data_IF_894176077289
#
_entry.id   IF_894176077289
#
_cell.length_a   1.000
_cell.length_b   1.000
_cell.length_c   1.000
_cell.angle_alpha   90.00
_cell.angle_beta   90.00
_cell.angle_gamma   90.00
#
_symmetry.space_group_name_H-M   'P 1'
#
loop_
_entity.id
_entity.type
_entity.pdbx_description
1 polymer ?
#
# COMPACT_ATOMS: atom_id res chain seq x y z
N UNK A 1 12.43 -11.60 17.63
CA UNK A 1 11.21 -12.12 16.93
C UNK A 1 11.66 -11.33 15.49
N UNK A 2 11.24 -11.68 14.63
CA UNK A 2 11.15 -12.09 13.12
C UNK A 2 10.56 -10.24 12.90
N UNK A 3 11.01 -9.76 12.50
CA UNK A 3 10.62 -8.23 11.87
C UNK A 3 9.70 -8.51 10.66
N UNK A 4 8.51 -7.76 10.77
CA UNK A 4 8.09 -7.99 9.67
C UNK A 4 6.53 -6.56 9.67
N UNK A 5 6.30 -6.11 8.21
CA UNK A 5 5.26 -5.08 8.41
C UNK A 5 3.89 -5.25 7.92
N UNK A 6 2.97 -4.60 8.50
CA UNK A 6 1.59 -5.12 8.26
C UNK A 6 0.88 -3.12 7.67
N UNK A 7 0.88 -3.47 6.53
CA UNK A 7 -0.12 -2.60 5.69
C UNK A 7 -1.69 -2.32 5.48
N UNK A 8 -2.17 -1.46 5.78
CA UNK A 8 -3.54 -1.63 5.68
C UNK A 8 -3.57 -0.70 4.19
N UNK A 9 -4.12 -1.14 3.75
CA UNK A 9 -4.36 0.08 2.26
C UNK A 9 -5.68 0.84 1.87
N UNK A 10 -5.92 1.37 0.86
CA UNK A 10 -7.13 2.07 0.93
C UNK A 10 -7.28 3.46 1.89
N UNK A 11 -7.12 4.16 2.32
CA UNK A 11 -6.68 4.92 3.29
C UNK A 11 -7.41 6.23 2.63
N UNK A 12 -8.25 6.63 3.39
CA UNK A 12 -9.28 7.92 2.65
C UNK A 12 -10.49 7.28 2.14
N UNK A 13 -10.48 6.24 1.39
CA UNK A 13 -11.39 5.68 0.49
C UNK A 13 -12.44 6.35 0.92
N UNK A 14 -13.19 6.08 1.71
CA UNK A 14 -14.28 6.30 2.08
C UNK A 14 -14.14 6.30 4.43
N UNK A 15 -15.10 6.70 4.76
CA UNK A 15 -15.14 7.04 6.16
C UNK A 15 -15.07 5.91 7.01
N UNK A 16 -15.63 4.52 6.87
CA UNK A 16 -15.44 3.25 7.64
C UNK A 16 -13.83 3.10 7.40
N UNK A 17 -13.50 3.27 6.25
CA UNK A 17 -12.12 2.05 6.22
C UNK A 17 -11.42 3.21 6.93
N UNK A 18 -10.91 4.81 7.19
CA UNK A 18 -10.02 5.05 7.18
C UNK A 18 -10.63 5.94 8.77
N UNK A 19 -11.80 5.07 9.22
CA UNK A 19 -12.01 5.19 11.10
C UNK A 19 -11.08 3.60 11.42
N UNK A 20 -11.60 2.53 10.44
CA UNK A 20 -10.76 1.93 10.82
C UNK A 20 -9.28 1.23 11.11
N UNK A 21 -8.65 1.82 9.86
CA UNK A 21 -7.36 1.97 9.54
C UNK A 21 -6.46 3.14 11.29
N UNK A 22 -7.38 4.47 10.81
CA UNK A 22 -6.55 4.97 12.16
C UNK A 22 -7.04 4.05 13.52
N UNK A 23 -8.19 3.73 14.12
CA UNK A 23 -8.14 2.95 14.90
C UNK A 23 -7.24 1.44 15.51
N UNK A 24 -6.92 0.82 14.31
CA UNK A 24 -5.55 0.22 14.16
C UNK A 24 -4.49 1.04 14.35
N UNK A 25 -3.86 1.71 14.17
CA UNK A 25 -3.00 2.63 14.12
C UNK A 25 -2.65 2.95 15.55
N UNK A 26 -3.79 3.66 15.92
CA UNK A 26 -3.84 4.02 17.50
C UNK A 26 -3.35 2.35 18.39
N UNK A 27 -4.00 1.30 18.03
CA UNK A 27 -3.60 0.46 18.91
C UNK A 27 -2.42 -0.09 18.23
N UNK A 28 -1.36 0.40 17.32
CA UNK A 28 -0.48 -0.20 16.60
C UNK A 28 -0.51 -1.39 16.37
N UNK A 29 -1.57 -2.04 16.05
CA UNK A 29 -2.13 -3.14 15.25
C UNK A 29 -1.54 -3.26 13.75
N UNK A 30 -1.16 -2.03 13.38
CA UNK A 30 -0.31 -1.77 11.76
C UNK A 30 0.66 -0.75 12.32
N UNK A 31 1.47 -1.44 11.48
CA UNK A 31 3.00 -0.46 10.86
C UNK A 31 2.79 -0.13 10.14
N UNK A 32 1.80 0.13 8.76
CA UNK A 32 2.12 1.09 8.03
C UNK A 32 0.53 1.34 7.30
N UNK A 33 0.14 2.29 6.73
CA UNK A 33 -1.09 2.51 5.92
C UNK A 33 -0.58 3.47 4.43
N UNK A 34 -1.61 2.97 3.82
CA UNK A 34 -1.45 3.75 1.88
C UNK A 34 -2.06 4.15 1.55
N UNK A 35 -2.70 5.74 0.91
CA UNK A 35 -3.29 6.75 1.12
C UNK A 35 -3.64 7.14 -0.13
N UNK A 36 -4.60 7.27 -0.30
CA UNK A 36 -5.23 7.89 -1.51
C UNK A 36 -5.38 9.43 -1.32
N UNK A 37 -4.26 10.18 -1.77
CA UNK A 37 -3.85 11.29 -1.33
C UNK A 37 -4.70 12.56 -2.79
N UNK A 38 -5.52 11.93 -3.44
CA UNK A 38 -6.43 12.68 -4.42
C UNK A 38 -8.34 12.20 -3.91
N UNK A 39 -8.31 11.78 -2.96
CA UNK A 39 -9.74 11.29 -2.61
C UNK A 39 -10.31 12.47 -2.11
N UNK A 40 -11.62 12.53 -1.97
CA UNK A 40 -12.69 14.06 -1.60
C UNK A 40 -11.92 14.16 0.04
N UNK A 41 -12.43 13.35 0.46
CA UNK A 41 -11.79 13.51 2.10
C UNK A 41 -10.26 14.28 2.32
N UNK A 42 -9.53 14.04 1.68
CA UNK A 42 -8.23 13.86 2.11
C UNK A 42 -7.81 15.23 2.31
N UNK A 43 -8.18 16.38 1.89
CA UNK A 43 -7.25 17.82 2.44
C UNK A 43 -8.10 17.85 3.41
N UNK A 44 -9.54 17.60 3.74
CA UNK A 44 -9.85 18.34 5.25
C UNK A 44 -10.19 17.64 6.20
N UNK A 45 -9.92 16.22 6.22
CA UNK A 45 -10.68 15.50 6.82
C UNK A 45 -9.01 14.05 7.56
N UNK A 46 -8.81 13.39 6.20
CA UNK A 46 -7.90 12.60 6.54
C UNK A 46 -6.46 12.77 6.89
N UNK A 47 -5.93 13.51 5.94
CA UNK A 47 -4.28 13.78 6.23
C UNK A 47 -4.36 14.95 7.68
N UNK A 48 -5.30 15.57 7.82
CA UNK A 48 -5.20 15.81 9.45
C UNK A 48 -5.10 15.40 10.45
N UNK A 49 -5.88 14.56 9.81
CA UNK A 49 -6.11 13.05 11.06
C UNK A 49 -4.94 12.27 11.27
N UNK A 50 -4.74 12.23 9.96
CA UNK A 50 -3.22 10.90 10.15
C UNK A 50 -1.95 11.77 11.02
N UNK A 51 -1.66 12.96 10.58
CA UNK A 51 -0.79 14.36 10.49
C UNK A 51 -0.79 14.39 12.17
N UNK A 52 -2.19 14.07 12.76
CA UNK A 52 -2.17 13.99 14.31
C UNK A 52 -1.16 13.43 14.85
N UNK A 53 -1.88 11.86 14.48
CA UNK A 53 -1.10 10.74 14.90
C UNK A 53 0.41 10.50 14.76
N UNK A 54 0.71 10.97 13.72
CA UNK A 54 2.47 10.73 13.85
C UNK A 54 2.87 12.17 14.16
N UNK A 55 2.25 13.08 14.49
CA UNK A 55 3.37 14.33 15.45
C UNK A 55 2.65 14.21 17.11
N UNK A 56 1.73 13.14 17.43
CA UNK A 56 1.55 12.61 19.21
C UNK A 56 3.16 11.72 18.86
N UNK A 57 3.72 12.64 19.88
CA UNK A 57 4.88 11.48 20.76
C UNK A 57 6.33 11.20 20.39
N UNK A 58 7.16 12.30 21.25
CA UNK A 58 8.38 12.08 21.02
C UNK A 58 8.93 10.53 21.47
N UNK A 59 8.03 9.95 22.58
CA UNK A 59 8.28 8.61 23.16
C UNK A 59 7.75 7.37 23.12
N UNK A 60 7.11 7.38 21.86
CA UNK A 60 6.50 5.74 20.74
C UNK A 60 7.39 5.45 20.05
N UNK A 61 7.67 3.52 20.45
CA UNK A 61 8.75 3.36 19.82
C UNK A 61 8.35 2.99 18.45
N UNK A 62 7.09 2.93 17.97
CA UNK A 62 6.09 3.02 16.61
C UNK A 62 5.63 3.78 16.13
N UNK A 63 6.61 4.50 15.40
CA UNK A 63 5.48 5.36 14.41
C UNK A 63 5.27 4.05 13.51
N UNK A 64 3.88 4.58 12.68
CA UNK A 64 3.51 3.84 11.18
C UNK A 64 4.04 4.94 9.97
N UNK A 65 4.86 3.57 9.09
CA UNK A 65 4.82 4.37 7.69
C UNK A 65 3.57 4.49 7.40
N UNK A 66 3.56 5.82 6.35
CA UNK A 66 2.97 6.73 5.69
C UNK A 66 3.21 6.73 4.15
N UNK A 67 2.38 5.72 3.16
CA UNK A 67 2.32 5.68 1.72
C UNK A 67 1.74 6.36 1.05
N UNK A 68 1.52 6.99 -0.27
CA UNK A 68 0.91 6.67 -1.54
C UNK A 68 0.23 5.44 -1.92
N UNK A 69 -0.84 5.04 -1.74
CA UNK A 69 -2.01 4.52 -2.96
C UNK A 69 -1.53 4.91 -4.08
N UNK A 70 -1.12 4.54 -5.24
CA UNK A 70 -1.12 4.95 -6.10
C UNK A 70 -2.32 4.87 -7.33
N UNK A 71 -3.12 5.65 -7.43
CA UNK A 71 -4.51 5.29 -8.11
C UNK A 71 -4.56 5.98 -9.50
N UNK A 72 -5.25 4.89 -10.60
CA UNK A 72 -5.16 5.04 -11.66
C UNK A 72 -6.91 4.10 -12.23
N UNK A 73 -7.65 3.72 -11.00
CA UNK A 73 -8.85 3.21 -11.25
C UNK A 73 -10.01 3.44 -10.38
N UNK A 74 -9.53 3.93 -9.17
CA UNK A 74 -10.71 4.52 -8.20
C UNK A 74 -10.79 5.98 -8.67
N UNK A 75 -12.37 5.90 -8.73
CA UNK A 75 -13.37 7.29 -9.13
C UNK A 75 -14.16 7.85 -8.00
N UNK A 76 -13.58 7.69 -6.52
CA UNK A 76 -14.48 8.31 -5.46
C UNK A 76 -15.77 8.74 -5.47
N UNK A 77 -16.33 7.70 -6.54
CA UNK A 77 -17.91 8.24 -6.41
C UNK A 77 -18.53 8.87 -7.86
N UNK A 78 -17.48 8.93 -8.46
CA UNK A 78 -17.11 9.91 -10.11
C UNK A 78 -16.73 8.72 -11.24
N UNK A 79 -16.55 9.18 -12.33
CA UNK A 79 -15.68 8.73 -13.20
C UNK A 79 -14.47 8.24 -13.44
N UNK A 80 -14.20 6.10 -12.65
CA UNK A 80 -12.39 6.02 -12.90
C UNK A 80 -11.96 6.51 -14.31
N UNK A 81 -10.80 7.09 -14.27
CA UNK A 81 -9.55 7.68 -15.22
C UNK A 81 -9.66 5.59 -16.18
N UNK A 82 -9.49 5.01 -15.78
CA UNK A 82 -9.63 3.39 -16.44
C UNK A 82 -9.79 2.44 -15.63
N UNK A 83 -10.49 1.11 -16.45
CA UNK A 83 -10.86 0.09 -15.55
C UNK A 83 -9.45 -0.66 -15.20
N UNK A 84 -9.70 -1.54 -14.46
CA UNK A 84 -8.56 -2.47 -14.08
C UNK A 84 -8.06 -3.48 -15.39
N UNK A 85 -8.98 -4.16 -15.77
CA UNK A 85 -8.98 -5.07 -16.93
C UNK A 85 -8.26 -3.81 -18.28
N UNK A 86 -9.08 -3.01 -18.28
CA UNK A 86 -8.37 -2.08 -19.55
C UNK A 86 -7.07 -2.17 -19.52
N UNK A 87 -6.18 -1.84 -18.14
CA UNK A 87 -4.58 -1.14 -18.04
C UNK A 87 -4.31 -3.09 -17.99
N UNK A 88 -4.69 -3.42 -17.38
CA UNK A 88 -3.71 -4.87 -18.21
C UNK A 88 -3.77 -4.91 -19.20
N UNK A 89 -4.55 -4.90 -19.83
CA UNK A 89 -4.54 -5.73 -21.33
C UNK A 89 -3.93 -4.20 -22.13
N UNK A 90 -4.03 -2.99 -21.64
CA UNK A 90 -2.98 -2.40 -22.76
C UNK A 90 -1.11 -2.45 -21.85
N UNK A 91 -1.28 -2.62 -20.65
CA UNK A 91 0.02 -3.07 -20.63
C UNK A 91 0.85 -4.59 -21.18
N UNK A 92 0.28 -5.52 -21.25
CA UNK A 92 0.55 -6.79 -21.87
C UNK A 92 0.79 -6.24 -23.49
N UNK A 93 -0.14 -5.97 -23.99
CA UNK A 93 -0.18 -5.31 -25.67
C UNK A 93 1.20 -4.32 -25.75
N UNK A 94 1.70 -3.58 -24.44
CA UNK A 94 2.58 -2.32 -24.82
C UNK A 94 1.78 -1.07 -25.05
N UNK A 95 0.96 -1.05 -25.07
CA UNK A 95 0.07 0.25 -25.56
C UNK A 95 0.22 1.28 -24.57
N UNK A 96 0.48 0.79 -22.85
CA UNK A 96 0.93 1.98 -21.68
C UNK A 96 2.50 2.14 -21.95
N UNK A 97 3.18 2.40 -23.08
CA UNK A 97 4.07 2.90 -23.07
C UNK A 97 4.31 3.77 -24.24
N UNK A 98 2.95 4.20 -25.14
CA UNK A 98 2.32 5.19 -25.80
C UNK A 98 2.83 6.65 -25.10
N UNK A 99 3.19 7.68 -26.15
CA UNK A 99 3.32 8.84 -24.91
C UNK A 99 2.78 9.16 -24.41
N UNK A 100 1.23 9.40 -24.99
CA UNK A 100 0.38 10.16 -24.39
C UNK A 100 -0.25 9.72 -23.60
N UNK A 101 -0.54 7.89 -23.17
CA UNK A 101 -0.50 7.29 -21.82
C UNK A 101 0.79 7.27 -21.09
N UNK A 102 1.77 7.27 -20.98
CA UNK A 102 2.86 8.20 -20.36
C UNK A 102 2.58 9.11 -19.95
N UNK A 103 2.04 10.33 -20.46
CA UNK A 103 2.31 11.56 -19.80
C UNK A 103 0.73 11.24 -18.99
N UNK A 104 -0.40 10.92 -19.41
CA UNK A 104 -1.29 11.02 -18.32
C UNK A 104 -0.84 9.98 -16.86
N UNK A 105 -0.20 9.31 -16.95
CA UNK A 105 0.42 8.46 -15.82
C UNK A 105 1.36 9.57 -15.20
N UNK A 106 2.17 10.15 -16.25
CA UNK A 106 2.96 10.31 -15.22
C UNK A 106 2.37 12.20 -14.32
N UNK A 107 1.51 12.52 -15.20
CA UNK A 107 0.28 14.25 -14.65
C UNK A 107 -0.05 13.45 -13.46
N UNK A 108 -0.90 12.25 -13.42
CA UNK A 108 -1.60 11.37 -12.40
C UNK A 108 -1.36 11.19 -11.12
N UNK A 109 0.40 10.80 -11.13
CA UNK A 109 1.56 10.44 -10.07
C UNK A 109 1.84 11.88 -9.81
N UNK A 110 2.06 12.15 -10.27
CA UNK A 110 2.60 13.86 -9.99
C UNK A 110 1.50 14.60 -9.22
N UNK A 111 0.11 14.63 -9.46
CA UNK A 111 -0.50 15.47 -8.83
C UNK A 111 -1.30 14.47 -7.47
N UNK A 112 -0.94 13.21 -7.33
CA UNK A 112 -0.97 12.58 -6.27
C UNK A 112 0.07 12.82 -5.27
N UNK A 113 1.18 12.53 -6.10
CA UNK A 113 2.45 13.26 -4.86
C UNK A 113 2.15 14.52 -4.07
N UNK A 114 1.65 15.22 -5.32
CA UNK A 114 1.54 16.59 -4.65
C UNK A 114 0.39 16.73 -3.56
N UNK A 115 -0.73 16.50 -3.98
CA UNK A 115 -1.64 16.07 -2.86
C UNK A 115 -1.27 15.81 -1.42
N UNK A 116 -0.40 14.48 -1.35
CA UNK A 116 0.02 13.82 -0.46
C UNK A 116 0.93 14.34 0.29
N UNK A 117 1.86 15.59 -0.22
CA UNK A 117 3.04 16.18 -0.05
C UNK A 117 2.52 17.63 0.82
N UNK A 118 1.35 17.80 0.06
CA UNK A 118 0.27 19.14 0.62
C UNK A 118 -0.17 18.62 1.54
N UNK A 119 -0.96 17.49 1.93
CA UNK A 119 -1.69 17.18 3.13
C UNK A 119 -0.77 16.78 4.56
N UNK A 120 0.13 16.05 3.94
CA UNK A 120 0.89 15.80 5.09
C UNK A 120 2.19 16.61 5.57
N UNK A 121 3.03 17.69 4.65
CA UNK A 121 3.83 18.09 5.10
C UNK A 121 5.26 17.52 4.50
N UNK A 122 5.31 16.51 4.05
CA UNK A 122 6.36 15.39 4.04
C UNK A 122 6.27 14.19 2.33
N UNK A 123 6.98 13.90 2.29
CA UNK A 123 7.22 13.14 1.42
C UNK A 123 6.73 11.64 1.95
N UNK A 124 5.87 10.90 0.80
CA UNK A 124 5.55 9.44 1.59
C UNK A 124 6.93 8.67 1.97
N UNK A 125 6.38 8.06 2.99
CA UNK A 125 8.02 6.77 3.69
C UNK A 125 7.67 5.32 2.14
N UNK A 126 6.53 5.45 1.42
CA UNK A 126 6.47 4.24 0.53
C UNK A 126 5.41 4.54 -0.65
N UNK A 127 5.52 4.02 -1.96
CA UNK A 127 4.58 3.74 -2.47
C UNK A 127 4.56 2.63 -3.28
N UNK A 128 3.05 2.35 -3.24
CA UNK A 128 2.87 1.31 -4.03
C UNK A 128 1.35 1.68 -4.65
N UNK A 129 0.39 0.79 -5.38
CA UNK A 129 -0.34 1.01 -5.95
C UNK A 129 -1.52 0.30 -5.89
N UNK A 130 -3.14 1.06 -6.04
CA UNK A 130 -4.26 0.33 -5.64
C UNK A 130 -4.41 -0.80 -6.85
N UNK A 131 -4.81 -1.90 -6.57
CA UNK A 131 -5.10 -3.10 -7.53
C UNK A 131 -3.52 -3.34 -7.89
N UNK A 132 -2.59 -2.67 -7.10
CA UNK A 132 -0.83 -3.03 -7.82
C UNK A 132 -0.85 -2.53 -9.04
N UNK A 133 -1.11 -1.63 -9.34
CA UNK A 133 -1.22 -0.70 -10.94
C UNK A 133 0.69 -0.30 -11.00
N UNK A 134 0.82 -0.23 -10.23
CA UNK A 134 2.16 0.38 -9.89
C UNK A 134 3.42 -0.49 -10.53
N UNK A 135 2.89 -1.76 -10.33
CA UNK A 135 3.58 -3.09 -11.42
C UNK A 135 3.84 -3.00 -12.56
N UNK A 136 2.30 -2.77 -13.30
CA UNK A 136 2.24 -2.82 -14.57
C UNK A 136 3.00 -1.76 -15.69
N UNK A 137 3.84 -3.05 -16.80
CA UNK A 137 4.56 -2.68 -17.81
C UNK A 137 3.75 -1.59 -18.35
N UNK A 138 5.01 -0.17 -18.60
CA UNK A 138 4.25 0.85 -18.83
C UNK A 138 4.08 1.97 -17.86
N UNK A 139 3.31 1.48 -16.47
CA UNK A 139 3.44 2.53 -15.37
C UNK A 139 4.45 2.50 -14.49
N UNK A 140 5.10 1.18 -14.20
CA UNK A 140 6.32 1.14 -13.23
C UNK A 140 7.67 2.12 -13.41
N UNK A 141 7.81 2.13 -15.22
CA UNK A 141 8.92 2.94 -15.66
C UNK A 141 7.95 4.84 -15.43
N UNK A 142 7.35 5.00 -15.45
CA UNK A 142 6.92 6.80 -15.14
C UNK A 142 7.31 6.77 -13.72
N UNK A 143 6.85 5.45 -12.89
CA UNK A 143 6.88 5.81 -11.86
C UNK A 143 8.41 5.69 -11.11
N UNK A 144 9.31 5.19 -11.34
CA UNK A 144 10.66 4.94 -11.17
C UNK A 144 11.38 6.15 -11.75
N UNK A 145 10.47 6.79 -13.13
CA UNK A 145 11.64 8.19 -13.54
C UNK A 145 10.84 9.08 -12.83
N UNK A 146 9.67 9.31 -12.40
CA UNK A 146 9.20 10.49 -11.35
C UNK A 146 9.78 10.19 -10.22
N UNK A 147 9.95 9.36 -9.93
CA UNK A 147 10.07 9.41 -8.38
C UNK A 147 11.83 9.40 -8.15
N UNK A 148 12.63 8.99 -9.01
CA UNK A 148 13.84 9.51 -9.53
C UNK A 148 14.28 10.64 -9.80
N UNK A 149 13.30 11.54 -10.21
CA UNK A 149 13.62 13.38 -10.45
C UNK A 149 13.23 13.28 -8.57
N UNK A 150 12.07 13.07 -8.19
CA UNK A 150 11.01 14.30 -7.46
C UNK A 150 12.31 13.63 -6.19
N UNK A 151 12.32 12.79 -5.28
CA UNK A 151 13.77 12.58 -4.56
C UNK A 151 14.56 12.29 -4.45
N UNK A 152 15.10 12.96 -5.31
CA UNK A 152 16.84 12.85 -5.90
C UNK A 152 17.46 12.77 -4.72
N UNK A 153 18.87 12.53 -4.60
CA UNK A 153 19.74 12.91 -3.28
C UNK A 153 20.03 14.68 -3.55
N UNK A 154 20.55 15.18 -2.50
CA UNK A 154 21.12 16.12 -2.59
C UNK A 154 22.30 16.79 -3.20
N UNK A 155 22.06 18.27 -4.16
CA UNK A 155 22.67 18.17 -5.10
C UNK A 155 22.26 18.60 -6.36
N UNK A 156 20.76 18.26 -6.56
CA UNK A 156 20.18 17.61 -7.46
C UNK A 156 18.79 18.66 -7.52
N UNK A 157 18.16 18.86 -8.49
CA UNK A 157 16.71 19.61 -8.34
C UNK A 157 15.69 18.68 -8.02
N UNK A 158 15.48 18.62 -6.95
CA UNK A 158 14.24 17.60 -6.63
C UNK A 158 14.02 18.24 -4.88
N UNK A 159 12.62 17.69 -4.57
CA UNK A 159 12.37 17.80 -3.19
C UNK A 159 13.25 16.98 -2.17
N UNK A 160 14.14 17.35 -1.26
CA UNK A 160 14.61 17.03 -0.40
C UNK A 160 14.29 15.87 0.40
N UNK A 161 14.31 14.49 0.69
CA UNK A 161 14.13 13.54 1.18
C UNK A 161 14.81 12.22 1.35
N UNK A 162 14.58 11.15 2.42
CA UNK A 162 15.18 10.08 2.09
C UNK A 162 14.19 9.39 0.37
N UNK A 163 15.00 8.47 -0.10
CA UNK A 163 13.75 7.36 -1.25
C UNK A 163 12.79 6.99 -0.57
N UNK A 164 11.86 6.96 -1.22
CA UNK A 164 10.62 6.64 -0.27
C UNK A 164 10.60 4.98 -0.75
N UNK A 165 10.61 4.07 -0.33
CA UNK A 165 10.27 2.14 -0.48
C UNK A 165 9.39 2.13 -1.33
N UNK A 166 9.36 1.34 -2.35
CA UNK A 166 8.60 0.88 -3.47
C UNK A 166 8.32 -0.47 -3.11
N UNK A 167 6.44 -0.80 -2.75
CA UNK A 167 6.28 -2.32 -2.54
C UNK A 167 6.71 -3.28 -3.92
N UNK A 168 7.00 -4.26 -3.76
CA UNK A 168 6.77 -5.12 -4.47
C UNK A 168 6.01 -5.91 -3.99
N UNK A 169 5.38 -6.77 -4.67
CA UNK A 169 4.17 -8.27 -4.84
C UNK A 169 4.84 -9.67 -5.46
N UNK A 170 5.81 -9.94 -5.21
CA UNK A 170 6.72 -10.95 -5.22
C UNK A 170 6.15 -11.77 -4.21
N UNK A 171 6.23 -13.11 -3.79
CA UNK A 171 4.98 -13.92 -2.92
C UNK A 171 6.75 -14.36 -1.77
N UNK A 172 5.77 -13.79 -0.61
CA UNK A 172 6.90 -14.51 0.39
C UNK A 172 6.97 -16.27 0.64
N UNK A 173 6.20 -16.58 -0.03
CA UNK A 173 6.11 -18.10 -0.29
C UNK A 173 5.83 -19.10 -1.79
N UNK A 174 6.96 -19.34 -2.51
CA UNK A 174 6.64 -19.70 -3.54
C UNK A 174 5.29 -20.85 -4.30
N UNK A 175 5.05 -21.49 -2.97
CA UNK A 175 4.33 -22.67 -2.75
C UNK A 175 2.46 -21.62 -2.81
N UNK A 176 2.77 -20.54 -3.03
CA UNK A 176 1.18 -19.95 -2.55
C UNK A 176 0.51 -19.45 -4.14
N UNK A 177 -0.37 -20.34 -4.83
CA UNK A 177 -0.27 -20.47 -6.12
C UNK A 177 -1.90 -18.77 -5.79
N UNK A 178 -2.60 -19.35 -7.47
CA UNK A 178 -3.46 -18.28 -7.37
C UNK A 178 -3.76 -17.02 -7.62
N UNK A 179 -4.20 -16.06 -7.35
CA UNK A 179 -4.24 -14.52 -6.88
C UNK A 179 -2.45 -14.00 -6.73
N UNK A 180 -2.19 -14.61 -5.51
CA UNK A 180 -0.75 -14.03 -5.60
C UNK A 180 0.01 -14.28 -6.54
N UNK A 181 0.36 -15.92 -6.82
CA UNK A 181 1.01 -16.12 -8.57
C UNK A 181 0.38 -15.17 -9.87
N UNK A 182 -0.22 -14.90 -9.68
CA UNK A 182 -1.20 -13.88 -10.80
C UNK A 182 -0.49 -12.64 -10.86
N UNK A 183 -0.77 -11.74 -9.64
CA UNK A 183 -0.24 -10.94 -9.69
C UNK A 183 1.05 -10.33 -9.31
N UNK A 184 1.90 -11.63 -8.86
CA UNK A 184 3.86 -11.98 -8.88
C UNK A 184 3.80 -11.79 -10.86
N UNK A 185 3.23 -12.27 -11.21
CA UNK A 185 3.61 -12.29 -12.67
C UNK A 185 3.42 -11.34 -13.47
N UNK A 186 2.27 -10.22 -13.24
CA UNK A 186 1.38 -9.52 -14.12
C UNK A 186 2.22 -7.90 -14.09
N UNK A 187 3.22 -8.42 -12.64
CA UNK A 187 4.85 -7.27 -12.72
C UNK A 187 4.94 -7.29 -11.86
N UNK A 188 4.93 -8.09 -10.95
CA UNK A 188 5.81 -8.15 -9.48
C UNK A 188 7.19 -8.42 -9.69
N UNK A 189 7.42 -9.82 -10.24
CA UNK A 189 8.76 -10.00 -10.43
C UNK A 189 9.98 -8.92 -10.91
N UNK A 190 9.38 -8.56 -12.54
CA UNK A 190 9.55 -7.25 -13.13
C UNK A 190 9.80 -6.23 -12.74
N UNK A 191 9.38 -5.69 -11.74
CA UNK A 191 9.21 -4.63 -10.68
C UNK A 191 10.52 -4.71 -9.75
N UNK A 192 10.66 -6.06 -8.49
CA UNK A 192 11.35 -6.33 -7.68
C UNK A 192 12.93 -6.63 -8.56
N UNK A 193 12.79 -7.48 -9.51
CA UNK A 193 13.95 -6.98 -10.88
C UNK A 193 14.44 -5.52 -10.62
N UNK A 194 13.65 -4.74 -11.56
CA UNK A 194 13.80 -3.33 -11.56
C UNK A 194 14.83 -2.43 -10.33
N UNK A 195 13.89 -2.55 -9.46
CA UNK A 195 14.19 -2.00 -7.86
C UNK A 195 15.14 -2.30 -7.34
N UNK A 196 15.80 -3.81 -7.08
CA UNK A 196 17.30 -4.20 -6.68
C UNK A 196 18.61 -4.05 -7.88
N UNK A 197 18.22 -3.79 -9.24
CA UNK A 197 19.16 -3.29 -10.24
C UNK A 197 19.24 -1.74 -9.83
N UNK A 198 18.54 -1.13 -9.52
CA UNK A 198 18.69 0.64 -9.10
C UNK A 198 18.56 0.89 -8.02
N UNK A 199 18.87 0.25 -6.49
CA UNK A 199 19.11 0.21 -5.95
C UNK A 199 17.68 1.29 -4.87
N UNK A 200 16.36 1.00 -5.39
CA UNK A 200 15.27 1.77 -4.65
C UNK A 200 15.05 0.81 -3.44
N UNK A 201 15.05 1.03 -1.92
CA UNK A 201 14.43 -0.03 -1.12
C UNK A 201 12.74 -0.32 -1.55
N UNK A 202 12.92 -2.20 -1.31
CA UNK A 202 11.32 -2.90 -1.35
C UNK A 202 11.43 -3.72 -0.61
N UNK A 203 10.03 -4.02 0.04
CA UNK A 203 9.72 -5.14 0.95
C UNK A 203 10.22 -6.53 0.33
N UNK A 204 10.79 -7.80 1.22
CA UNK A 204 11.46 -8.99 1.27
C UNK A 204 10.13 -9.54 1.42
N UNK A 205 9.35 -9.75 0.43
CA UNK A 205 8.56 -10.97 0.20
C UNK A 205 6.91 -10.27 0.70
N UNK A 206 5.92 -10.61 -0.15
CA UNK A 206 4.87 -9.82 0.21
C UNK A 206 3.67 -11.32 0.31
N UNK A 207 2.54 -10.89 1.44
CA UNK A 207 1.54 -11.51 1.47
C UNK A 207 0.02 -10.51 2.06
N UNK A 208 -0.74 -11.18 2.01
CA UNK A 208 -1.80 -10.79 2.55
C UNK A 208 -2.80 -11.05 1.04
N UNK A 209 -2.59 -11.43 0.51
CA UNK A 209 -3.20 -11.96 -1.29
C UNK A 209 -4.26 -13.39 -1.07
N UNK A 210 -5.72 -13.06 -1.30
CA UNK A 210 -6.53 -14.07 -0.79
C UNK A 210 -7.61 -13.61 -1.79
N UNK A 211 -8.48 -14.74 -1.23
CA UNK A 211 -9.71 -14.63 -2.36
C UNK A 211 -10.52 -13.03 -1.84
N UNK A 212 -10.59 -13.10 -0.19
CA UNK A 212 -11.51 -11.49 0.30
C UNK A 212 -12.84 -12.41 0.71
N UNK A 213 -12.52 -13.44 0.90
CA UNK A 213 -14.58 -14.44 0.85
C UNK A 213 -14.05 -15.25 2.36
N UNK A 214 -13.07 -14.43 3.45
CA UNK A 214 -12.95 -15.93 4.57
C UNK A 214 -13.44 -15.71 5.26
N UNK A 215 -14.57 -15.71 5.84
CA UNK A 215 -14.84 -15.61 7.83
C UNK A 215 -13.77 -15.60 8.77
N UNK A 216 -12.70 -16.68 8.34
CA UNK A 216 -11.77 -17.10 9.27
C UNK A 216 -10.75 -16.30 8.87
N UNK A 217 -10.55 -15.15 8.79
CA UNK A 217 -9.25 -14.09 8.33
C UNK A 217 -7.76 -14.52 9.50
N UNK A 218 -7.96 -14.73 10.41
CA UNK A 218 -7.09 -15.45 11.94
C UNK A 218 -6.24 -16.69 10.93
N UNK A 219 -7.50 -17.53 10.35
CA UNK A 219 -6.53 -18.58 9.69
C UNK A 219 -5.67 -18.23 8.45
N UNK A 220 -6.02 -17.08 7.17
CA UNK A 220 -5.42 -16.91 6.58
C UNK A 220 -4.09 -16.27 6.96
N UNK A 221 -4.10 -15.26 8.47
CA UNK A 221 -3.31 -14.63 9.18
C UNK A 221 -1.79 -15.28 9.82
N UNK A 222 -2.71 -16.72 9.82
CA UNK A 222 -1.51 -17.35 11.10
C UNK A 222 -0.77 -18.30 9.62
N UNK A 223 -1.35 -18.33 8.40
CA UNK A 223 -0.62 -19.33 7.13
C UNK A 223 0.75 -18.44 6.64
N UNK A 224 0.05 -16.96 6.90
CA UNK A 224 1.37 -16.12 6.21
C UNK A 224 2.30 -15.99 7.38
N UNK A 225 2.09 -16.27 8.22
CA UNK A 225 3.23 -15.89 9.18
C UNK A 225 4.17 -17.22 9.40
N UNK A 226 3.55 -18.45 9.29
CA UNK A 226 4.68 -19.65 8.60
C UNK A 226 5.95 -19.01 7.44
N UNK A 227 5.09 -18.26 6.66
CA UNK A 227 6.74 -17.33 5.44
C UNK A 227 7.45 -16.51 6.46
N UNK A 228 7.05 -15.72 7.33
CA UNK A 228 7.52 -14.81 8.08
C UNK A 228 9.10 -14.82 7.94
N UNK A 229 10.14 -13.25 7.61
CA UNK A 229 11.45 -13.23 6.96
C UNK A 229 11.15 -11.74 7.38
N UNK A 230 12.30 -11.41 7.97
CA UNK A 230 13.28 -9.71 7.78
C UNK A 230 12.55 -8.84 6.37
N UNK A 231 11.95 -8.09 7.11
CA UNK A 231 11.07 -7.01 6.21
C UNK A 231 10.19 -7.60 5.32
N UNK A 232 9.67 -8.96 5.21
CA UNK A 232 8.18 -9.25 4.77
C UNK A 232 7.09 -8.42 4.80
N UNK A 233 6.51 -7.85 3.74
CA UNK A 233 5.25 -7.39 4.32
C UNK A 233 4.03 -8.14 3.68
N UNK A 234 2.75 -7.85 4.92
CA UNK A 234 1.36 -8.35 4.84
C UNK A 234 0.75 -7.34 4.58
N UNK A 235 -0.26 -7.15 3.63
CA UNK A 235 -1.16 -6.38 2.91
C UNK A 235 -2.93 -6.43 4.21
N UNK A 236 -3.51 -5.48 4.17
CA UNK A 236 -4.29 -5.67 4.39
C UNK A 236 -5.47 -4.85 4.43
N UNK A 237 -7.01 -5.08 4.44
CA UNK A 237 -8.19 -4.09 4.10
C UNK A 237 -9.33 -3.62 5.31
N UNK A 238 -9.23 -3.18 6.13
CA UNK A 238 -10.07 -3.11 7.06
C UNK A 238 -10.61 -1.97 7.33
N UNK A 239 -12.09 -2.15 7.71
CA UNK A 239 -12.69 -1.08 8.05
C UNK A 239 -13.59 -1.18 9.13
N UNK A 240 -13.61 -0.09 9.98
CA UNK A 240 -14.39 -0.27 11.12
C UNK A 240 -16.15 -0.66 11.60
N UNK A 241 -16.93 -0.60 9.93
CA UNK A 241 -17.84 -0.99 9.45
C UNK A 241 -18.60 -1.04 7.58
N UNK A 242 -19.22 -1.78 7.54
CA UNK A 242 -18.92 -2.30 6.24
C UNK A 242 -19.59 -1.05 5.17
N UNK A 243 -18.71 -0.26 4.57
CA UNK A 243 -18.78 0.70 3.51
C UNK A 243 -20.03 0.87 2.90
N UNK A 244 -20.82 2.28 2.99
CA UNK A 244 -22.04 2.17 2.32
C UNK A 244 -22.06 1.89 1.01
N UNK A 245 -22.76 1.41 0.61
CA UNK A 245 -23.19 1.20 -1.04
C UNK A 245 -23.38 2.24 -1.38
N UNK A 246 -23.40 3.31 -1.24
CA UNK A 246 -23.58 4.40 -2.12
C UNK A 246 -23.05 5.03 -2.43
N UNK A 247 -21.23 5.00 -1.98
CA UNK A 247 -20.29 4.98 -2.82
C UNK A 247 -19.71 3.95 -3.56
N UNK A 248 -18.59 4.39 -4.68
CA UNK A 248 -18.14 3.23 -5.65
C UNK A 248 -18.54 1.98 -5.11
N UNK A 249 -18.58 0.97 -5.80
CA UNK A 249 -18.96 -0.66 -5.30
C UNK A 249 -17.70 -0.79 -5.32
N UNK A 250 -17.33 -1.10 -3.86
CA UNK A 250 -16.03 -1.44 -3.03
C UNK A 250 -16.40 -3.00 -3.51
N UNK A 251 -15.66 -4.05 -4.13
CA UNK A 251 -15.72 -5.39 -4.27
C UNK A 251 -15.60 -6.13 -3.11
N UNK A 252 -14.77 -5.87 -2.10
CA UNK A 252 -14.50 -6.39 -0.84
C UNK A 252 -15.34 -6.07 0.45
N UNK A 253 -16.00 -4.65 0.18
CA UNK A 253 -16.75 -4.35 1.28
C UNK A 253 -17.33 -5.55 2.36
N UNK A 254 -17.58 -5.98 2.73
CA UNK A 254 -18.45 -7.42 3.72
C UNK A 254 -17.22 -8.24 4.23
N UNK A 255 -15.75 -8.27 3.55
CA UNK A 255 -14.30 -8.53 4.12
C UNK A 255 -14.12 -7.73 4.89
N UNK A 256 -13.69 -6.36 4.63
CA UNK A 256 -12.95 -5.45 5.66
C UNK A 256 -13.69 -5.10 6.98
N UNK A 257 -14.79 -5.75 7.33
CA UNK A 257 -14.89 -5.87 9.09
C UNK A 257 -14.47 -6.77 9.71
N UNK A 258 -14.59 -8.18 8.52
CA UNK A 258 -13.90 -9.47 9.48
C UNK A 258 -12.08 -8.86 9.58
N UNK A 259 -11.53 -8.68 8.45
CA UNK A 259 -10.13 -8.02 9.14
C UNK A 259 -10.16 -7.28 10.12
N UNK A 260 -10.59 -6.00 10.24
CA UNK A 260 -10.69 -5.10 11.38
C UNK A 260 -10.86 -5.67 12.55
N UNK A 261 -11.79 -6.98 12.33
CA UNK A 261 -12.29 -7.77 13.40
C UNK A 261 -11.38 -8.09 14.10
N UNK A 262 -10.23 -8.78 13.34
CA UNK A 262 -9.35 -9.96 13.94
C UNK A 262 -8.07 -9.05 14.31
N UNK A 263 -7.70 -8.19 13.46
CA UNK A 263 -7.06 -6.67 14.09
C UNK A 263 -7.30 -6.29 15.64
N UNK A 264 -8.32 -6.42 16.13
CA UNK A 264 -8.93 -5.54 17.53
C UNK A 264 -8.73 -6.94 18.25
N UNK A 265 -8.78 -8.32 18.15
CA UNK A 265 -8.81 -9.12 18.48
C UNK A 265 -7.83 -9.63 19.59
N UNK A 266 -7.43 -10.64 20.79
CA UNK A 266 -6.34 -10.90 21.20
C UNK A 266 -5.85 -12.03 20.72
N UNK A 267 -6.65 -12.63 19.35
CA UNK A 267 -5.93 -13.27 18.60
C UNK A 267 -4.56 -13.24 18.26
N UNK A 268 -4.69 -11.70 17.34
CA UNK A 268 -3.87 -11.26 16.88
C UNK A 268 -2.85 -11.07 17.12
N UNK A 269 -2.13 -10.59 18.23
CA UNK A 269 -1.13 -10.39 18.96
C UNK A 269 -0.62 -11.63 19.59
N UNK A 270 -1.27 -12.61 19.98
CA UNK A 270 -0.99 -14.14 20.22
C UNK A 270 -0.35 -14.83 19.46
N UNK A 271 -1.13 -14.95 17.66
CA UNK A 271 -0.60 -15.43 16.55
C UNK A 271 0.38 -14.75 16.16
N UNK A 272 1.11 -13.20 16.51
CA UNK A 272 2.25 -12.85 16.03
C UNK A 272 3.15 -13.75 17.50
N UNK A 273 3.24 -13.53 18.67
CA UNK A 273 3.89 -14.23 19.49
C UNK A 273 4.20 -15.39 18.82
N UNK A 274 3.50 -16.15 19.10
CA UNK A 274 3.43 -18.16 18.82
C UNK A 274 4.42 -18.18 17.53
N UNK A 275 4.20 -17.12 16.44
CA UNK A 275 4.81 -17.11 15.34
C UNK A 275 6.66 -16.52 15.43
N UNK A 276 6.74 -16.12 16.74
CA UNK A 276 8.15 -14.89 17.21
C UNK A 276 8.05 -13.86 16.33
N UNK A 277 7.15 -13.13 16.07
CA UNK A 277 7.15 -12.45 14.93
C UNK A 277 7.05 -11.28 15.88
N UNK A 278 7.68 -9.81 15.53
CA UNK A 278 7.28 -8.59 16.00
C UNK A 278 7.38 -7.50 14.17
N UNK A 279 6.02 -6.48 14.81
CA UNK A 279 5.53 -4.97 14.09
C UNK A 279 6.78 -4.19 14.12
N UNK A 280 7.32 -4.11 12.53
CA UNK A 280 7.90 -2.57 12.50
C UNK A 280 7.73 -2.24 11.38
N UNK A 281 7.94 -0.98 10.81
CA UNK A 281 8.10 0.10 10.04
C UNK A 281 8.89 -0.88 8.85
N UNK A 282 8.93 -0.87 7.63
CA UNK A 282 9.54 -1.09 6.54
C UNK A 282 10.69 -0.13 6.43
N UNK A 283 10.65 1.63 6.60
CA UNK A 283 11.89 2.34 6.71
C UNK A 283 12.51 2.15 7.76
N UNK A 284 12.61 1.30 8.82
CA UNK A 284 13.27 0.75 10.06
C UNK A 284 14.08 -0.36 9.65
N UNK A 285 13.50 -1.22 8.96
CA UNK A 285 14.08 -2.52 8.86
C UNK A 285 14.86 -2.14 7.19
N UNK A 286 14.53 -1.86 5.95
CA UNK A 286 15.33 -1.36 4.91
C UNK A 286 16.60 -0.43 4.99
N UNK A 287 17.63 -0.74 4.35
CA UNK A 287 19.08 0.15 4.48
C UNK A 287 18.60 1.77 3.80
#
# INVERSE_FOLDING_TARGET
MIPIAVCADDYAQNTAISAGILDLLDKKALSAASCFSTAPSWREQAAPALRERLEQRVDTPLRADVGLHFNLTEGFGGAAAASLNGLILRSLSGDLKRPSLQTMIQTALQRQLDAFEQGLGRAPDFIDGHQHVHQLRGVREVMLKVLARRYAPEGTAGLRGPRPWIRNTTRANGRWHGKAQVLELLGGRALSKELSRLGWPSNHGFAGVYGFDQPDYGACFAQWLKAAQPGMLIMCHPASATPAKHADPDPIAAQRPVEYRYFNSSAYPEALRAAGVQLQRLTALLP
#
